data_IF_492909632364
#
_entry.id   IF_492909632364
#
_cell.length_a   1.000
_cell.length_b   1.000
_cell.length_c   1.000
_cell.angle_alpha   90.00
_cell.angle_beta   90.00
_cell.angle_gamma   90.00
#
_symmetry.space_group_name_H-M   'P 1'
#
loop_
_entity.id
_entity.type
_entity.pdbx_description
1 polymer ?
#
# COMPACT_ATOMS: atom_id res chain seq x y z
N UNK A 1 -33.34 -17.27 -50.01
CA UNK A 1 -32.23 -16.46 -50.19
C UNK A 1 -32.99 -15.13 -48.69
N UNK A 2 -32.94 -15.92 -48.34
CA UNK A 2 -32.22 -15.53 -46.42
C UNK A 2 -32.22 -14.43 -45.71
N UNK A 3 -33.01 -14.31 -44.90
CA UNK A 3 -32.69 -14.16 -43.72
C UNK A 3 -31.61 -13.24 -43.14
N UNK A 4 -32.14 -11.72 -42.71
CA UNK A 4 -32.13 -12.14 -41.06
C UNK A 4 -32.68 -10.97 -40.50
N UNK A 5 -33.57 -11.96 -39.29
CA UNK A 5 -34.92 -11.60 -38.39
C UNK A 5 -34.26 -11.75 -37.17
N UNK A 6 -34.30 -10.59 -36.19
CA UNK A 6 -34.51 -11.14 -34.92
C UNK A 6 -33.35 -11.23 -34.02
N UNK A 7 -32.46 -10.03 -33.29
CA UNK A 7 -32.25 -10.52 -31.94
C UNK A 7 -31.82 -9.23 -31.74
N UNK A 8 -32.78 -8.90 -30.47
CA UNK A 8 -32.81 -8.12 -29.50
C UNK A 8 -31.78 -8.59 -28.38
N UNK A 9 -30.65 -7.83 -28.60
CA UNK A 9 -30.27 -7.57 -27.11
C UNK A 9 -30.78 -6.52 -25.84
N UNK A 10 -31.75 -7.37 -25.14
CA UNK A 10 -32.03 -6.80 -23.90
C UNK A 10 -31.05 -7.90 -22.94
N UNK A 11 -29.92 -7.38 -22.71
CA UNK A 11 -29.38 -7.85 -21.59
C UNK A 11 -28.69 -6.82 -21.12
N UNK A 12 -28.96 -6.82 -19.77
CA UNK A 12 -28.86 -6.02 -18.41
C UNK A 12 -27.33 -5.27 -18.40
N UNK A 13 -27.51 -3.82 -18.42
CA UNK A 13 -26.21 -2.83 -18.02
C UNK A 13 -25.35 -3.41 -16.81
N UNK A 14 -24.58 -3.68 -17.14
CA UNK A 14 -23.31 -3.40 -16.74
C UNK A 14 -22.41 -2.72 -16.82
N UNK A 15 -22.19 -1.40 -17.20
CA UNK A 15 -21.68 -0.36 -17.37
C UNK A 15 -19.83 -0.67 -17.23
N UNK A 16 -19.14 -1.69 -18.18
CA UNK A 16 -17.89 -1.30 -17.92
C UNK A 16 -17.33 -0.35 -18.51
N UNK A 17 -16.67 1.04 -17.21
CA UNK A 17 -15.94 2.03 -18.12
C UNK A 17 -14.77 1.52 -18.30
N UNK A 18 -14.93 0.87 -19.38
CA UNK A 18 -13.55 0.92 -20.87
C UNK A 18 -13.09 2.17 -20.54
N UNK A 19 -12.42 2.74 -20.08
CA UNK A 19 -10.95 3.64 -20.53
C UNK A 19 -10.73 3.82 -21.65
N UNK A 20 -10.05 4.49 -22.05
CA UNK A 20 -9.02 4.64 -23.22
C UNK A 20 -8.55 3.86 -23.39
N UNK A 21 -7.60 3.84 -22.50
CA UNK A 21 -6.43 2.46 -22.46
C UNK A 21 -6.54 1.10 -22.07
N UNK A 22 -7.84 0.65 -21.81
CA UNK A 22 -7.87 -0.90 -22.33
C UNK A 22 -7.69 -1.31 -20.59
N UNK A 23 -7.46 -0.03 -19.59
CA UNK A 23 -7.27 -0.54 -18.33
C UNK A 23 -8.40 -0.58 -17.75
N UNK A 24 -8.95 -1.99 -16.85
CA UNK A 24 -10.06 -2.56 -16.22
C UNK A 24 -9.63 -2.31 -14.56
N UNK A 25 -10.25 -1.80 -13.49
CA UNK A 25 -10.34 -1.81 -11.74
C UNK A 25 -9.95 -3.27 -11.45
N UNK A 26 -9.06 -3.98 -11.00
CA UNK A 26 -8.92 -5.14 -10.40
C UNK A 26 -9.43 -5.27 -9.23
N UNK A 27 -8.68 -3.94 -8.02
CA UNK A 27 -9.73 -4.04 -6.56
C UNK A 27 -9.95 -2.38 -6.82
N UNK A 28 -10.70 -2.20 -5.49
CA UNK A 28 -11.28 -1.26 -4.74
C UNK A 28 -10.76 -1.37 -3.31
N UNK A 29 -9.67 -0.81 -2.68
CA UNK A 29 -9.29 -1.27 -1.11
C UNK A 29 -9.09 0.28 -0.83
N UNK A 30 -10.87 0.03 0.28
CA UNK A 30 -10.90 1.20 1.29
C UNK A 30 -9.84 1.65 2.26
N UNK A 31 -9.13 2.98 2.15
CA UNK A 31 -8.61 3.54 3.40
C UNK A 31 -8.72 3.88 4.83
N UNK A 32 -8.22 3.91 5.49
CA UNK A 32 -8.79 4.81 6.96
C UNK A 32 -8.65 6.13 6.47
N UNK A 33 -7.70 6.53 6.09
CA UNK A 33 -7.38 8.18 5.78
C UNK A 33 -6.57 8.19 4.58
N UNK A 34 -6.19 9.33 3.68
CA UNK A 34 -5.65 9.85 2.82
C UNK A 34 -4.27 9.22 2.64
N UNK A 35 -4.19 9.00 1.54
CA UNK A 35 -3.05 8.35 0.98
C UNK A 35 -1.84 9.34 0.40
N UNK A 36 -0.85 9.33 0.90
CA UNK A 36 0.68 10.12 0.96
C UNK A 36 1.42 9.64 -0.09
N UNK A 37 1.78 8.53 -0.10
CA UNK A 37 1.81 7.78 -1.24
C UNK A 37 1.75 6.47 -1.77
N UNK A 38 2.11 5.97 -2.41
CA UNK A 38 2.21 4.69 -3.56
C UNK A 38 3.54 4.39 -4.17
N UNK A 39 3.63 2.68 -3.88
CA UNK A 39 4.54 2.12 -4.46
C UNK A 39 4.05 0.82 -4.61
N UNK A 40 4.13 0.36 -6.01
CA UNK A 40 3.93 -1.00 -6.69
C UNK A 40 5.18 -2.12 -6.65
N UNK A 41 5.17 -2.78 -6.00
CA UNK A 41 6.47 -3.52 -6.43
C UNK A 41 7.45 -3.81 -7.26
N UNK A 42 8.18 -4.19 -7.86
CA UNK A 42 8.90 -4.26 -9.12
C UNK A 42 8.25 -5.53 -9.50
N UNK A 43 8.08 -6.86 -8.99
CA UNK A 43 7.19 -7.75 -9.47
C UNK A 43 5.75 -7.23 -9.96
N UNK A 44 5.21 -5.78 -9.63
CA UNK A 44 3.76 -6.15 -9.08
C UNK A 44 2.82 -7.26 -8.71
N UNK A 45 3.50 -7.74 -7.28
CA UNK A 45 2.83 -8.86 -6.47
C UNK A 45 2.23 -7.90 -5.64
N UNK A 46 3.22 -6.91 -4.94
CA UNK A 46 2.70 -5.94 -4.00
C UNK A 46 2.61 -4.93 -3.97
N UNK A 47 1.30 -4.02 -3.15
CA UNK A 47 1.08 -2.41 -3.13
C UNK A 47 1.75 -1.89 -1.88
N UNK A 48 2.71 -1.65 -2.06
CA UNK A 48 2.77 -0.59 -0.37
C UNK A 48 1.90 1.02 -0.14
N UNK A 49 1.21 1.11 0.40
CA UNK A 49 0.10 2.31 0.54
C UNK A 49 0.67 3.19 2.27
N UNK A 50 1.18 4.61 2.13
CA UNK A 50 1.93 5.19 3.16
C UNK A 50 0.65 6.00 3.08
N UNK A 51 0.30 6.09 4.32
CA UNK A 51 -1.31 6.83 5.06
C UNK A 51 -1.05 7.81 5.78
N UNK A 52 -1.80 9.30 5.61
CA UNK A 52 -1.95 10.69 6.63
C UNK A 52 -1.85 9.86 8.23
N UNK A 53 -2.06 8.61 8.77
CA UNK A 53 -2.03 8.19 9.85
C UNK A 53 -0.29 7.64 9.90
N UNK A 54 0.16 7.80 9.22
CA UNK A 54 1.78 7.68 9.76
C UNK A 54 1.54 5.69 9.46
N UNK A 55 0.96 5.34 9.41
CA UNK A 55 0.90 3.40 9.29
C UNK A 55 1.30 3.56 7.33
N UNK A 56 1.90 2.37 6.98
CA UNK A 56 2.32 1.76 5.99
C UNK A 56 1.56 0.41 6.15
N UNK A 57 0.85 0.01 4.91
CA UNK A 57 0.04 -0.44 4.65
C UNK A 57 0.79 -1.86 3.03
N UNK A 58 1.01 -2.75 3.43
CA UNK A 58 1.18 -3.77 2.39
C UNK A 58 0.09 -4.31 1.44
N UNK A 59 -0.48 -4.19 0.54
CA UNK A 59 -1.71 -5.48 -0.09
C UNK A 59 -0.70 -6.19 -1.01
N UNK A 60 -1.65 -7.34 -1.09
CA UNK A 60 -1.44 -8.15 -2.18
C UNK A 60 -2.23 -7.87 -3.35
N UNK A 61 -1.46 -7.43 -4.99
CA UNK A 61 -2.28 -6.95 -5.68
C UNK A 61 -3.18 -7.96 -6.23
N UNK A 62 -2.82 -9.63 -6.39
CA UNK A 62 -3.84 -10.40 -6.67
C UNK A 62 -4.67 -10.71 -5.52
N UNK A 63 -4.78 -10.52 -4.50
CA UNK A 63 -5.62 -11.20 -2.79
C UNK A 63 -6.50 -9.99 -2.58
N UNK A 64 -6.08 -8.65 -2.97
CA UNK A 64 -6.73 -7.73 -2.36
C UNK A 64 -6.56 -7.55 -1.01
N UNK A 65 -5.86 -8.24 -0.33
CA UNK A 65 -5.57 -8.45 1.34
C UNK A 65 -4.24 -7.71 1.95
N UNK A 66 -4.39 -7.24 3.26
CA UNK A 66 -3.12 -6.68 3.76
C UNK A 66 -2.35 -8.44 4.72
N UNK A 67 -1.38 -7.74 4.11
CA UNK A 67 0.25 -9.18 4.15
C UNK A 67 0.69 -8.26 4.79
N UNK A 68 1.39 -6.76 5.05
CA UNK A 68 1.70 -5.96 6.07
C UNK A 68 1.32 -4.74 6.81
N UNK A 69 1.28 -4.83 7.86
CA UNK A 69 1.22 -3.18 8.78
C UNK A 69 2.31 -2.76 9.72
N UNK A 70 2.63 -1.70 8.87
CA UNK A 70 4.14 -1.01 10.28
C UNK A 70 3.30 0.34 10.54
N UNK A 71 3.77 1.02 11.44
CA UNK A 71 3.57 2.29 12.43
C UNK A 71 2.72 1.59 13.55
N UNK A 72 1.48 1.07 13.53
CA UNK A 72 0.57 1.06 14.97
C UNK A 72 1.64 0.20 16.01
N UNK A 73 2.96 -0.60 15.94
CA UNK A 73 3.12 -0.95 17.19
C UNK A 73 4.67 -0.70 17.79
N UNK A 74 4.62 0.67 18.40
CA UNK A 74 5.10 0.68 19.17
C UNK A 74 7.17 1.36 18.42
N UNK A 75 7.16 1.19 17.15
CA UNK A 75 8.00 1.47 16.30
C UNK A 75 8.09 2.94 15.92
N UNK A 76 7.19 4.02 16.56
CA UNK A 76 7.57 5.18 15.75
C UNK A 76 6.68 5.22 14.12
N UNK A 77 6.26 6.93 14.15
CA UNK A 77 5.58 6.84 12.46
C UNK A 77 6.60 6.36 11.68
N UNK A 78 6.48 5.80 10.61
CA UNK A 78 6.60 5.75 8.56
C UNK A 78 6.96 6.76 8.57
N UNK A 79 8.33 7.31 8.35
CA UNK A 79 8.38 8.88 7.68
C UNK A 79 8.14 8.38 6.05
N UNK A 80 9.54 7.52 5.82
CA UNK A 80 9.50 7.08 4.42
C UNK A 80 9.70 5.29 3.90
N UNK A 81 9.90 4.67 2.72
CA UNK A 81 10.24 3.15 2.49
C UNK A 81 10.08 3.79 1.29
N UNK A 82 10.94 2.35 0.59
CA UNK A 82 11.84 2.10 -0.12
C UNK A 82 11.28 0.85 -0.52
N UNK A 83 11.06 0.26 -2.13
CA UNK A 83 11.08 -1.06 -1.98
C UNK A 83 12.49 -1.95 -2.52
N UNK A 84 13.06 -2.80 -2.24
CA UNK A 84 14.31 -3.21 -2.63
C UNK A 84 14.53 -4.79 -2.58
N UNK A 85 15.47 -5.18 -3.30
CA UNK A 85 15.80 -6.82 -3.84
C UNK A 85 17.17 -6.78 -3.98
N UNK A 86 18.05 -8.06 -2.82
CA UNK A 86 19.33 -8.13 -3.01
C UNK A 86 19.47 -8.86 -4.12
N UNK A 87 20.66 -8.76 -4.53
CA UNK A 87 21.12 -9.64 -5.96
C UNK A 87 21.13 -11.14 -5.81
N UNK A 88 21.06 -11.29 -4.48
CA UNK A 88 21.53 -12.83 -4.35
C UNK A 88 20.09 -13.56 -4.66
N UNK A 89 20.00 -14.87 -4.96
CA UNK A 89 18.44 -15.35 -4.90
C UNK A 89 18.45 -16.18 -4.15
N UNK A 90 16.82 -16.61 -3.36
CA UNK A 90 15.97 -16.63 -4.32
C UNK A 90 15.74 -15.02 -4.74
N UNK A 91 15.21 -14.16 -5.17
CA UNK A 91 14.85 -12.94 -5.81
C UNK A 91 13.55 -12.93 -5.15
N UNK A 92 13.52 -12.57 -3.64
CA UNK A 92 12.38 -11.60 -2.68
C UNK A 92 12.54 -10.20 -3.27
N UNK A 93 11.41 -9.99 -3.20
CA UNK A 93 10.97 -8.46 -3.10
C UNK A 93 11.03 -7.61 -1.54
N UNK A 94 11.25 -6.87 -1.32
CA UNK A 94 11.01 -6.81 0.11
C UNK A 94 11.32 -4.91 0.65
N UNK A 95 11.02 -4.59 1.68
CA UNK A 95 10.92 -3.09 1.96
C UNK A 95 12.08 -2.46 2.97
N UNK A 96 12.89 -1.68 2.68
CA UNK A 96 13.29 -0.73 3.40
C UNK A 96 12.35 0.24 4.19
N UNK A 97 12.21 0.42 5.41
CA UNK A 97 11.14 1.70 5.95
C UNK A 97 12.18 2.65 6.67
N UNK A 98 12.08 3.92 6.62
CA UNK A 98 12.49 4.59 7.46
C UNK A 98 11.42 5.01 8.46
N UNK A 99 12.01 5.62 9.83
CA UNK A 99 10.94 5.64 11.11
C UNK A 99 11.45 6.92 11.48
N UNK A 100 10.59 7.61 12.42
CA UNK A 100 10.87 8.87 12.93
C UNK A 100 11.70 8.38 14.61
N UNK A 101 12.77 9.26 14.99
CA UNK A 101 13.62 8.20 15.97
C UNK A 101 14.84 7.87 15.25
N UNK A 102 14.88 7.63 13.51
CA UNK A 102 16.31 7.31 12.93
C UNK A 102 16.39 5.99 12.98
N UNK A 103 14.89 5.09 13.18
CA UNK A 103 15.13 3.32 12.94
C UNK A 103 14.90 3.41 11.22
N UNK A 104 15.89 2.12 11.13
CA UNK A 104 15.65 1.49 9.81
C UNK A 104 15.01 0.55 10.12
N UNK A 105 14.07 -0.14 9.47
CA UNK A 105 13.45 -1.59 9.00
C UNK A 105 13.49 -2.19 8.07
N UNK A 106 14.26 -3.12 7.79
CA UNK A 106 14.56 -4.18 7.04
C UNK A 106 12.99 -5.03 6.95
N UNK A 107 12.31 -5.38 5.84
CA UNK A 107 11.47 -6.25 5.95
C UNK A 107 11.79 -7.49 4.76
N UNK A 108 12.58 -8.63 4.82
CA UNK A 108 12.40 -9.32 3.83
C UNK A 108 10.88 -9.91 3.89
N UNK A 109 10.09 -9.94 2.31
CA UNK A 109 9.12 -10.65 2.48
C UNK A 109 9.31 -11.88 1.22
N UNK A 110 8.85 -13.14 1.98
CA UNK A 110 8.79 -14.56 1.42
C UNK A 110 7.03 -15.11 0.80
N UNK A 111 6.84 -15.14 -0.27
CA UNK A 111 5.80 -15.72 -0.71
C UNK A 111 5.80 -17.27 -0.39
N UNK A 112 5.04 -17.68 0.62
CA UNK A 112 4.93 -19.23 0.67
C UNK A 112 4.17 -19.23 0.00
N UNK A 113 4.04 -20.98 0.16
CA UNK A 113 3.03 -21.74 -0.80
C UNK A 113 1.91 -22.05 0.18
N UNK A 114 1.52 -21.11 1.10
CA UNK A 114 0.17 -20.69 1.99
C UNK A 114 0.27 -19.35 1.54
N UNK A 115 -0.59 -18.95 1.64
CA UNK A 115 -1.43 -17.52 1.41
C UNK A 115 -0.60 -16.89 2.57
N UNK A 116 0.23 -17.40 2.89
CA UNK A 116 0.56 -16.20 4.24
C UNK A 116 2.22 -15.66 4.05
N UNK A 117 2.83 -14.36 3.82
CA UNK A 117 3.51 -13.70 3.49
C UNK A 117 4.71 -13.98 5.09
N UNK A 118 5.99 -14.88 4.75
CA UNK A 118 6.69 -15.14 5.82
C UNK A 118 7.55 -13.56 5.62
N UNK A 119 7.35 -12.80 7.45
CA UNK A 119 8.13 -11.54 7.18
C UNK A 119 9.19 -11.68 7.78
N UNK A 120 10.61 -11.52 7.18
CA UNK A 120 11.68 -11.88 8.31
C UNK A 120 12.29 -9.96 8.68
N UNK A 121 12.42 -9.36 9.75
CA UNK A 121 12.14 -8.18 10.47
C UNK A 121 14.26 -7.63 11.09
N UNK A 122 14.77 -6.65 10.50
CA UNK A 122 15.73 -6.30 11.04
C UNK A 122 15.60 -5.07 11.35
N UNK A 123 15.72 -4.60 12.39
CA UNK A 123 15.89 -2.11 12.77
C UNK A 123 16.78 -2.32 13.77
N UNK A 124 17.32 -1.50 12.69
CA UNK A 124 18.59 -0.87 12.86
C UNK A 124 18.75 0.52 13.17
N UNK A 125 19.14 1.12 14.48
CA UNK A 125 19.25 2.85 14.90
C UNK A 125 20.28 3.21 13.95
N UNK A 126 19.62 4.02 12.71
CA UNK A 126 20.24 4.36 11.90
C UNK A 126 21.07 5.61 11.50
N UNK A 127 20.00 6.60 12.22
CA UNK A 127 20.34 8.26 13.00
C UNK A 127 20.31 8.25 14.16
N UNK A 128 20.55 9.32 14.74
CA UNK A 128 20.36 9.99 15.88
C UNK A 128 18.81 10.74 15.66
N UNK A 129 18.02 10.81 15.05
CA UNK A 129 16.96 11.28 14.83
C UNK A 129 16.12 10.96 13.47
N UNK A 130 15.49 11.51 13.33
CA UNK A 130 14.12 11.31 11.88
C UNK A 130 15.44 11.07 10.28
N UNK A 131 14.90 9.60 10.07
CA UNK A 131 15.23 9.29 8.95
C UNK A 131 14.44 10.01 7.68
N UNK A 132 14.47 11.29 7.46
CA UNK A 132 13.97 11.74 6.31
C UNK A 132 14.30 11.22 5.07
N UNK A 133 14.80 10.43 4.54
CA UNK A 133 14.35 10.07 3.26
C UNK A 133 15.70 8.88 2.76
N UNK A 134 15.01 8.00 1.94
CA UNK A 134 15.59 6.66 1.68
C UNK A 134 15.61 7.17 -0.18
N UNK A 135 16.88 5.83 -0.60
CA UNK A 135 16.79 5.69 -1.86
C UNK A 135 17.58 4.44 -2.04
N UNK A 136 17.39 3.27 -3.21
CA UNK A 136 17.54 2.00 -3.17
C UNK A 136 18.47 1.90 -4.41
N UNK A 137 19.49 1.59 -4.54
CA UNK A 137 20.23 1.26 -6.13
C UNK A 137 19.31 0.10 -6.91
N UNK A 138 19.03 0.32 -8.08
CA UNK A 138 18.26 -0.81 -8.70
C UNK A 138 19.55 -2.33 -8.95
N UNK A 139 20.71 -1.81 -9.04
CA UNK A 139 22.06 -2.23 -9.32
C UNK A 139 22.67 -3.42 -8.53
N UNK A 140 23.15 -2.26 -7.55
CA UNK A 140 23.82 -3.20 -6.59
C UNK A 140 23.46 -3.33 -4.58
N UNK A 141 22.29 -3.11 -5.02
CA UNK A 141 21.27 -3.45 -3.71
C UNK A 141 22.14 -2.76 -2.51
N UNK A 142 22.44 -1.44 -3.22
CA UNK A 142 23.08 -0.34 -1.91
C UNK A 142 21.99 0.85 -1.69
N UNK A 143 21.79 0.97 0.08
CA UNK A 143 20.76 2.01 0.30
C UNK A 143 21.15 3.03 0.48
N UNK A 144 20.75 4.67 0.43
CA UNK A 144 21.32 5.35 0.93
C UNK A 144 20.13 6.24 1.99
N UNK A 145 20.64 6.43 3.03
CA UNK A 145 19.35 7.08 4.33
C UNK A 145 20.31 8.42 4.15
N UNK A 146 18.96 9.22 4.78
CA UNK A 146 19.30 10.75 4.88
C UNK A 146 18.58 11.10 6.10
N UNK A 147 19.22 12.06 7.00
CA UNK A 147 18.59 12.22 8.67
C UNK A 147 19.52 12.96 9.69
N UNK A 148 19.05 14.31 9.82
CA UNK A 148 19.73 14.97 10.55
C UNK A 148 21.36 15.64 9.95
N UNK A 149 21.07 15.88 8.55
CA UNK A 149 22.17 16.14 8.13
C UNK A 149 23.73 15.40 8.00
N UNK A 150 23.12 13.73 7.77
CA UNK A 150 24.26 12.76 7.38
C UNK A 150 23.62 12.14 6.40
N UNK A 151 24.77 11.71 5.55
CA UNK A 151 23.57 10.63 4.75
C UNK A 151 24.88 9.61 4.63
N UNK A 152 24.24 8.27 4.76
CA UNK A 152 24.59 7.26 4.91
C UNK A 152 24.31 6.12 3.97
N UNK A 153 25.69 5.54 3.52
CA UNK A 153 25.31 4.24 2.38
C UNK A 153 25.51 3.23 3.25
N UNK A 154 24.51 1.96 2.90
CA UNK A 154 24.32 0.83 3.30
C UNK A 154 24.60 -0.18 2.16
N UNK A 155 24.95 -1.39 2.72
CA UNK A 155 24.27 -2.62 1.45
C UNK A 155 23.30 -3.75 2.29
N UNK A 156 22.95 -3.94 1.61
CA UNK A 156 21.82 -4.94 1.93
C UNK A 156 22.20 -6.92 1.20
N UNK A 157 22.61 -7.18 2.34
CA UNK A 157 23.00 -8.56 2.20
C UNK A 157 22.37 -9.47 1.67
N UNK A 158 22.66 -10.78 0.89
CA UNK A 158 21.62 -11.87 0.23
C UNK A 158 20.80 -12.36 1.67
N UNK A 159 20.80 -12.25 3.24
CA UNK A 159 19.85 -13.03 3.56
C UNK A 159 19.25 -11.63 4.65
N UNK A 160 19.24 -10.44 3.62
CA UNK A 160 18.55 -9.12 3.83
C UNK A 160 19.12 -8.71 5.20
N UNK A 161 20.12 -9.18 5.99
CA UNK A 161 20.95 -8.23 6.44
C UNK A 161 21.51 -6.74 6.29
N UNK A 162 21.66 -5.79 7.23
CA UNK A 162 21.96 -4.42 6.33
C UNK A 162 23.14 -4.06 7.07
N UNK A 163 24.22 -3.49 6.38
CA UNK A 163 25.47 -3.08 7.23
C UNK A 163 25.88 -1.61 6.27
N UNK A 164 26.46 -0.81 7.51
CA UNK A 164 26.38 0.64 7.04
C UNK A 164 28.08 0.26 6.21
N UNK A 165 28.20 1.10 4.97
CA UNK A 165 29.69 0.55 4.17
C UNK A 165 30.39 2.39 4.48
N UNK A 166 29.30 3.23 4.65
CA UNK A 166 30.33 4.56 4.37
C UNK A 166 28.96 5.87 5.12
N UNK A 167 29.87 6.89 5.88
CA UNK A 167 29.01 8.50 6.13
C UNK A 167 29.37 9.36 5.88
N UNK A 168 28.64 10.29 5.60
CA UNK A 168 28.91 11.51 5.08
C UNK A 168 27.81 12.82 5.88
N UNK A 169 28.96 14.01 6.37
CA UNK A 169 28.05 14.96 7.27
C UNK A 169 28.04 15.64 5.70
N UNK A 170 26.39 16.44 5.85
CA UNK A 170 26.13 16.99 4.26
C UNK A 170 25.79 18.29 4.84
N UNK A 171 26.59 19.14 6.03
CA UNK A 171 26.34 20.51 6.61
C UNK A 171 26.15 21.79 5.50
N UNK A 172 24.78 21.30 5.48
CA UNK A 172 24.46 23.32 4.62
C UNK A 172 22.89 23.07 5.11
N UNK A 173 22.24 24.25 5.41
CA UNK A 173 20.69 24.56 5.52
C UNK A 173 19.87 23.96 5.60
N UNK A 174 18.31 24.33 6.23
CA UNK A 174 17.71 23.68 6.68
C UNK A 174 16.53 23.28 5.43
N UNK A 175 16.91 23.67 3.95
CA UNK A 175 16.40 23.01 3.04
C UNK A 175 16.72 21.90 2.73
N UNK A 176 17.71 21.11 2.86
CA UNK A 176 17.55 19.23 3.10
C UNK A 176 16.55 18.47 3.12
N UNK A 177 16.02 19.12 4.54
CA UNK A 177 14.96 18.44 5.31
C UNK A 177 14.24 17.01 4.21
N UNK A 178 13.99 17.52 3.29
CA UNK A 178 13.10 16.78 2.12
C UNK A 178 14.07 16.63 0.77
N UNK A 179 15.40 16.49 0.79
CA UNK A 179 15.83 15.54 -0.26
C UNK A 179 15.90 14.15 -0.65
N UNK A 180 15.39 14.11 -1.69
CA UNK A 180 15.45 12.20 -2.01
C UNK A 180 16.83 11.92 -2.79
N UNK A 181 18.06 10.94 -2.01
CA UNK A 181 18.79 10.65 -2.65
C UNK A 181 18.73 9.94 -3.91
N UNK A 182 19.36 10.00 -4.69
CA UNK A 182 19.14 9.37 -6.01
C UNK A 182 20.76 8.55 -6.44
N UNK A 183 20.31 7.17 -7.07
CA UNK A 183 21.45 6.26 -7.36
C UNK A 183 21.36 6.48 -8.95
N UNK A 184 22.51 6.70 -9.24
CA UNK A 184 22.67 6.62 -10.57
C UNK A 184 24.45 6.14 -11.28
N UNK A 185 24.44 5.65 -11.87
CA UNK A 185 25.72 5.15 -12.50
C UNK A 185 26.67 4.95 -11.41
N UNK A 186 26.61 3.85 -10.30
CA UNK A 186 27.96 4.02 -9.52
C UNK A 186 27.79 5.47 -8.52
N UNK A 187 26.98 6.12 -8.53
CA UNK A 187 27.25 7.40 -7.54
C UNK A 187 25.61 7.94 -6.49
N UNK A 188 25.61 9.05 -5.97
CA UNK A 188 24.46 8.99 -5.20
C UNK A 188 24.33 10.53 -5.27
N UNK A 189 23.10 11.19 -6.08
CA UNK A 189 23.17 12.68 -6.28
C UNK A 189 22.15 13.00 -5.04
N UNK A 190 22.18 14.29 -4.32
CA UNK A 190 21.67 14.88 -3.69
C UNK A 190 21.01 16.46 -4.56
N UNK A 191 19.71 16.34 -4.81
CA UNK A 191 19.37 17.84 -4.72
C UNK A 191 19.73 18.76 -3.65
N UNK A 192 19.55 19.96 -3.56
CA UNK A 192 20.08 21.22 -2.50
C UNK A 192 19.91 22.35 -2.96
N UNK A 193 18.12 22.64 -3.63
CA UNK A 193 18.23 23.83 -3.92
C UNK A 193 18.64 23.77 -5.53
N UNK A 194 19.33 24.75 -5.88
CA UNK A 194 20.08 25.10 -7.12
C UNK A 194 21.06 24.08 -7.62
N UNK A 195 21.68 23.44 -6.70
CA UNK A 195 22.33 22.59 -7.08
C UNK A 195 22.33 21.24 -6.79
N UNK A 196 22.85 19.92 -7.90
CA UNK A 196 22.55 18.58 -7.03
C UNK A 196 24.48 18.33 -6.93
N UNK A 197 24.12 17.76 -5.65
CA UNK A 197 25.56 17.03 -4.97
C UNK A 197 25.80 15.79 -5.12
N UNK A 198 26.99 15.45 -5.79
CA UNK A 198 27.53 14.06 -6.10
C UNK A 198 28.50 13.64 -5.73
N UNK A 199 28.76 12.08 -4.83
CA UNK A 199 29.44 11.96 -4.32
C UNK A 199 29.61 10.02 -5.23
N UNK A 200 30.73 9.83 -5.73
CA UNK A 200 30.71 8.41 -6.56
C UNK A 200 31.42 7.34 -5.54
N UNK A 201 30.45 6.45 -5.39
CA UNK A 201 31.15 5.05 -4.92
C UNK A 201 31.98 4.57 -5.51
N UNK A 202 33.13 4.77 -4.52
CA UNK A 202 34.72 3.79 -5.02
C UNK A 202 35.16 3.06 -3.23
N UNK A 203 35.44 1.87 -3.96
CA UNK A 203 35.61 1.09 -2.43
C UNK A 203 34.52 1.40 -1.52
N UNK A 204 33.00 1.22 -1.70
CA UNK A 204 32.24 1.22 -0.77
C UNK A 204 32.15 2.16 -0.02
N UNK A 205 33.15 3.24 -0.29
CA UNK A 205 33.48 5.00 0.24
C UNK A 205 32.14 5.72 -0.86
N UNK A 206 32.50 6.74 -0.29
CA UNK A 206 31.00 8.01 -0.69
C UNK A 206 32.05 8.98 -1.02
N UNK A 207 33.09 9.36 -2.46
CA UNK A 207 33.78 10.04 -2.49
C UNK A 207 33.43 11.35 -3.04
N UNK A 208 33.35 12.75 -2.39
CA UNK A 208 32.81 13.85 -3.12
C UNK A 208 33.47 13.70 -4.76
N UNK A 209 32.64 14.00 -5.67
CA UNK A 209 32.96 14.21 -6.84
C UNK A 209 32.51 15.63 -7.22
N UNK A 210 31.39 16.02 -7.25
CA UNK A 210 31.32 17.66 -7.46
C UNK A 210 29.87 17.93 -7.62
N UNK A 211 29.41 19.32 -7.18
CA UNK A 211 28.48 20.53 -7.30
C UNK A 211 27.83 20.78 -8.79
N UNK A 212 26.96 20.09 -9.04
CA UNK A 212 26.15 20.64 -10.62
C UNK A 212 24.87 21.57 -10.17
N UNK A 213 25.49 22.24 -11.58
CA UNK A 213 24.43 23.59 -10.75
C UNK A 213 23.21 23.48 -12.14
N UNK A 214 21.94 23.34 -11.34
CA UNK A 214 20.55 22.98 -11.84
C UNK A 214 20.02 24.53 -12.52
N UNK A 215 19.70 24.65 -13.77
CA UNK A 215 18.47 25.87 -13.75
C UNK A 215 17.57 26.31 -13.09
N UNK A 216 17.05 25.28 -12.38
CA UNK A 216 16.02 25.20 -11.50
C UNK A 216 16.24 24.91 -10.24
N UNK A 217 15.90 24.70 -9.12
CA UNK A 217 16.23 24.53 -7.66
C UNK A 217 15.50 23.14 -8.08
N UNK A 218 15.55 21.90 -7.09
CA UNK A 218 15.11 20.84 -6.97
C UNK A 218 14.75 20.50 -5.40
N UNK A 219 14.35 19.69 -5.06
CA UNK A 219 14.10 19.14 -3.93
C UNK A 219 13.94 17.44 -3.84
N UNK A 220 13.86 17.17 -4.83
CA UNK A 220 13.42 15.64 -5.06
C UNK A 220 13.77 15.11 -6.43
N UNK A 221 14.29 13.97 -6.77
CA UNK A 221 13.85 13.69 -8.24
C UNK A 221 13.83 11.50 -8.03
N UNK A 222 13.59 11.10 -9.29
CA UNK A 222 13.74 9.95 -10.13
C UNK A 222 14.54 10.07 -10.90
N UNK A 223 14.92 9.01 -11.03
CA UNK A 223 16.04 8.33 -12.65
C UNK A 223 15.32 7.14 -13.06
N UNK A 224 15.00 7.35 -14.71
CA UNK A 224 13.80 6.46 -15.26
C UNK A 224 14.92 4.52 -14.82
N UNK A 225 14.11 3.64 -15.61
CA UNK A 225 14.57 2.23 -15.45
C UNK A 225 15.34 2.56 -16.78
N UNK A 226 15.67 3.06 -17.61
CA UNK A 226 16.50 2.74 -18.72
C UNK A 226 17.74 3.81 -18.87
N UNK A 227 17.91 4.67 -17.35
CA UNK A 227 18.91 4.87 -16.46
C UNK A 227 18.79 6.37 -17.84
N UNK A 228 18.20 6.73 -18.78
CA UNK A 228 18.48 7.89 -19.63
C UNK A 228 18.10 9.04 -19.44
N UNK A 229 16.99 9.28 -18.41
CA UNK A 229 16.14 10.48 -17.83
C UNK A 229 16.30 10.23 -16.32
N UNK A 230 16.19 11.57 -16.01
CA UNK A 230 15.93 11.99 -14.77
C UNK A 230 14.86 13.27 -14.77
N UNK A 231 14.17 12.86 -13.59
CA UNK A 231 13.13 13.87 -13.25
C UNK A 231 13.21 14.23 -11.99
N UNK A 232 13.47 15.91 -11.81
CA UNK A 232 13.61 16.86 -11.17
C UNK A 232 12.54 17.49 -10.25
N UNK A 233 11.86 17.34 -9.24
CA UNK A 233 10.44 17.83 -9.00
C UNK A 233 11.67 19.26 -7.97
N UNK A 234 10.60 20.46 -7.95
CA UNK A 234 10.54 21.12 -7.07
C UNK A 234 9.09 21.72 -7.04
N UNK A 235 9.25 21.55 -5.63
CA UNK A 235 7.37 22.49 -4.45
C UNK A 235 6.74 23.20 -5.16
N UNK A 236 7.71 24.47 -5.47
CA UNK A 236 6.91 25.76 -6.01
C UNK A 236 7.22 26.01 -7.74
N UNK A 237 8.42 25.63 -8.18
CA UNK A 237 8.80 25.78 -9.56
C UNK A 237 8.10 24.35 -10.57
N UNK A 238 7.76 23.81 -10.21
CA UNK A 238 7.62 22.61 -10.70
C UNK A 238 8.18 21.45 -11.27
N UNK A 239 7.64 20.56 -12.23
CA UNK A 239 8.96 19.31 -12.54
C UNK A 239 9.59 19.10 -13.90
N UNK A 240 10.95 18.71 -13.72
CA UNK A 240 11.85 19.10 -15.02
C UNK A 240 12.26 17.82 -15.32
N UNK A 241 12.20 17.62 -16.42
CA UNK A 241 13.09 16.42 -17.38
C UNK A 241 14.35 16.67 -18.03
N UNK A 242 15.56 15.90 -17.43
CA UNK A 242 16.53 16.20 -17.64
C UNK A 242 17.19 14.68 -18.58
N UNK A 243 18.18 15.02 -19.39
CA UNK A 243 18.39 13.90 -19.99
C UNK A 243 20.12 13.40 -19.34
N UNK A 244 20.57 12.27 -19.47
CA UNK A 244 21.53 11.71 -18.47
C UNK A 244 22.29 11.07 -20.10
N UNK A 245 23.82 11.47 -20.13
CA UNK A 245 24.55 11.49 -18.73
C UNK A 245 24.69 13.04 -18.77
N UNK A 246 24.41 13.97 -19.38
CA UNK A 246 24.70 15.21 -19.82
C UNK A 246 24.13 15.61 -18.84
N UNK A 247 23.06 15.66 -18.12
CA UNK A 247 22.08 16.28 -16.76
C UNK A 247 21.83 17.89 -17.71
N UNK A 248 20.97 17.88 -18.97
CA UNK A 248 20.46 19.11 -19.44
C UNK A 248 19.37 18.59 -19.56
N UNK A 249 18.71 20.02 -19.29
CA UNK A 249 16.87 20.10 -19.04
C UNK A 249 16.45 20.08 -20.43
N UNK A 250 15.74 19.21 -20.61
CA UNK A 250 15.45 18.99 -21.77
C UNK A 250 13.71 19.37 -22.26
N UNK A 251 13.22 19.43 -21.00
CA UNK A 251 11.58 19.87 -20.89
C UNK A 251 11.33 20.17 -19.77
N UNK A 252 9.98 21.23 -19.60
CA UNK A 252 9.27 21.32 -18.46
C UNK A 252 8.07 20.28 -18.66
N UNK A 253 7.74 19.20 -17.69
CA UNK A 253 7.26 18.26 -17.59
C UNK A 253 5.22 19.58 -16.67
N UNK A 254 5.60 20.09 -16.10
CA UNK A 254 4.95 20.74 -15.52
C UNK A 254 5.49 21.84 -14.76
N UNK A 255 4.81 23.05 -15.14
CA UNK A 255 5.28 24.86 -14.47
C UNK A 255 4.21 25.05 -12.94
N UNK A 256 4.60 25.59 -12.09
CA UNK A 256 4.61 26.26 -10.45
C UNK A 256 3.33 26.08 -10.36
N UNK A 257 2.42 26.17 -11.52
CA UNK A 257 1.10 26.45 -10.92
C UNK A 257 0.07 25.97 -10.07
N UNK A 258 0.80 24.16 -10.67
CA UNK A 258 0.01 23.20 -10.29
C UNK A 258 0.50 22.15 -9.23
N UNK A 259 -0.02 22.71 -7.68
CA UNK A 259 1.02 21.62 -6.54
C UNK A 259 0.73 20.07 -6.78
N UNK A 260 1.21 19.60 -7.73
CA UNK A 260 0.48 18.18 -8.19
C UNK A 260 1.60 17.36 -6.89
N UNK A 261 1.08 16.28 -6.17
CA UNK A 261 1.20 15.71 -5.19
C UNK A 261 1.82 14.26 -5.65
N UNK A 262 1.87 13.76 -6.91
CA UNK A 262 2.76 12.78 -7.37
C UNK A 262 3.22 12.89 -8.70
N UNK A 263 4.48 12.56 -9.34
CA UNK A 263 4.56 12.59 -10.34
C UNK A 263 6.03 11.77 -10.49
N UNK A 264 5.91 10.43 -11.45
CA UNK A 264 6.80 9.43 -11.33
C UNK A 264 7.00 8.56 -12.77
N UNK A 265 7.92 7.65 -12.77
CA UNK A 265 8.56 7.18 -14.13
C UNK A 265 7.17 5.84 -13.90
N UNK A 266 6.76 5.05 -14.99
CA UNK A 266 5.99 4.09 -14.89
C UNK A 266 7.15 2.98 -15.36
N UNK A 267 7.21 2.21 -14.20
CA UNK A 267 8.23 1.67 -14.54
C UNK A 267 8.18 0.11 -15.15
N UNK A 268 9.03 -0.20 -16.28
CA UNK A 268 9.15 -1.19 -17.22
C UNK A 268 8.48 -0.27 -18.40
N UNK A 269 8.24 0.56 -18.52
CA UNK A 269 7.67 1.13 -19.62
C UNK A 269 8.59 2.79 -20.05
N UNK A 270 8.65 3.55 -20.80
CA UNK A 270 8.96 4.51 -21.43
C UNK A 270 7.90 5.76 -21.30
N UNK A 271 7.06 5.97 -20.20
CA UNK A 271 6.20 6.98 -19.77
C UNK A 271 6.48 7.75 -18.51
N UNK A 272 5.69 8.83 -17.94
CA UNK A 272 5.69 8.88 -17.04
C UNK A 272 4.39 9.09 -16.77
N UNK A 273 3.99 9.05 -15.19
CA UNK A 273 2.86 8.85 -14.69
C UNK A 273 2.67 9.99 -14.11
N UNK A 274 1.03 10.61 -13.70
CA UNK A 274 0.76 11.80 -12.88
C UNK A 274 -0.39 11.76 -12.57
N UNK A 275 -0.70 12.31 -11.01
CA UNK A 275 -1.69 12.68 -10.49
C UNK A 275 -2.30 13.95 -10.80
N UNK A 276 -4.04 14.23 -11.03
CA UNK A 276 -4.48 15.44 -11.19
C UNK A 276 -5.11 15.70 -10.32
N UNK A 277 -5.40 17.04 -10.02
CA UNK A 277 -6.72 17.53 -8.96
C UNK A 277 -8.09 17.52 -9.65
N UNK A 278 -8.23 16.99 -10.58
CA UNK A 278 -9.49 16.39 -11.14
C UNK A 278 -9.66 15.03 -10.77
N UNK A 279 -9.26 14.06 -9.98
CA UNK A 279 -9.29 12.95 -9.39
C UNK A 279 -8.70 12.29 -10.55
N UNK A 280 -7.90 12.34 -11.79
CA UNK A 280 -7.66 10.98 -13.05
C UNK A 280 -6.10 11.31 -12.73
N UNK A 281 -5.46 10.22 -13.14
CA UNK A 281 -4.33 9.88 -13.26
C UNK A 281 -4.23 9.74 -14.64
N UNK A 282 -3.32 10.50 -15.32
CA UNK A 282 -2.47 10.74 -16.55
C UNK A 282 -1.31 10.44 -17.32
N UNK A 283 -1.14 10.01 -18.46
CA UNK A 283 0.26 9.44 -19.10
C UNK A 283 0.80 10.28 -19.87
N UNK A 284 2.19 10.39 -20.25
CA UNK A 284 2.72 10.98 -20.92
C UNK A 284 3.78 10.17 -21.39
N UNK A 285 3.68 10.04 -22.64
CA UNK A 285 4.92 9.05 -23.04
C UNK A 285 6.19 9.68 -23.44
N UNK A 286 7.14 9.27 -23.29
CA UNK A 286 8.76 9.81 -23.51
C UNK A 286 9.37 9.47 -25.19
N UNK A 287 9.72 10.13 -25.96
CA UNK A 287 9.93 11.52 -25.52
C UNK A 287 8.83 12.79 -25.83
N UNK A 288 7.86 12.66 -26.54
CA UNK A 288 7.20 13.25 -26.66
C UNK A 288 6.29 14.47 -25.80
N UNK A 289 5.94 13.70 -24.73
CA UNK A 289 4.81 13.77 -23.86
C UNK A 289 3.86 14.69 -23.75
N UNK A 290 3.16 13.86 -24.90
CA UNK A 290 1.74 14.43 -24.89
C UNK A 290 0.73 13.61 -24.23
N UNK A 291 0.01 14.54 -24.14
CA UNK A 291 -0.99 13.25 -23.06
C UNK A 291 -1.76 12.62 -23.96
N UNK A 292 -2.11 11.06 -23.56
CA UNK A 292 -2.53 10.16 -24.44
C UNK A 292 -3.76 9.40 -24.04
N UNK A 293 -3.95 9.29 -22.49
CA UNK A 293 -5.14 9.50 -21.82
C UNK A 293 -5.39 9.30 -20.65
N UNK A 294 -5.71 9.10 -19.56
CA UNK A 294 -6.35 9.27 -18.36
C UNK A 294 -7.32 8.04 -17.81
N UNK A 295 -6.67 7.66 -16.35
CA UNK A 295 -7.82 7.14 -15.72
C UNK A 295 -8.27 7.57 -14.64
N UNK A 296 -9.65 7.33 -14.47
CA UNK A 296 -10.06 8.22 -13.30
C UNK A 296 -10.74 7.41 -12.68
N UNK A 297 -10.21 7.74 -11.23
CA UNK A 297 -10.02 7.47 -10.18
C UNK A 297 -11.32 8.27 -9.09
N UNK A 298 -11.46 9.32 -9.30
CA UNK A 298 -12.55 10.01 -8.88
C UNK A 298 -13.28 11.30 -8.95
N UNK A 299 -14.18 11.88 -8.64
CA UNK A 299 -14.80 13.00 -9.60
C UNK A 299 -13.83 14.49 -9.30
N UNK A 300 -13.42 14.74 -8.14
CA UNK A 300 -12.71 15.75 -7.65
C UNK A 300 -11.80 15.61 -6.22
N UNK A 301 -10.45 15.85 -6.44
CA UNK A 301 -9.21 15.57 -5.39
C UNK A 301 -8.55 15.34 -6.12
N UNK A 302 -7.30 15.11 -5.24
CA UNK A 302 -5.77 14.88 -5.63
C UNK A 302 -5.76 13.31 -5.71
N UNK A 303 -4.86 12.90 -6.43
CA UNK A 303 -4.77 11.27 -6.67
C UNK A 303 -2.94 11.36 -7.08
N UNK A 304 -2.64 10.24 -5.11
CA UNK A 304 -1.31 9.72 -5.67
C UNK A 304 -1.48 8.53 -6.80
N UNK A 305 -0.55 8.66 -7.62
CA UNK A 305 -0.52 7.42 -8.56
C UNK A 305 1.05 6.65 -8.59
N UNK A 306 0.83 5.41 -9.15
CA UNK A 306 2.23 4.53 -9.00
C UNK A 306 2.18 3.75 -10.21
N UNK A 307 2.55 3.31 -11.06
CA UNK A 307 2.50 2.18 -12.16
C UNK A 307 4.05 1.33 -12.25
N UNK A 308 3.55 0.31 -13.00
CA UNK A 308 4.65 -0.84 -13.11
C UNK A 308 4.26 -1.82 -13.89
N UNK A 309 5.33 -2.16 -15.21
CA UNK A 309 4.60 -3.11 -16.41
C UNK A 309 6.17 -4.13 -15.97
N UNK A 310 5.30 -5.31 -16.12
CA UNK A 310 5.80 -6.74 -16.21
C UNK A 310 5.61 -7.63 -16.67
N UNK A 311 6.66 -7.30 -18.18
CA UNK A 311 6.37 -8.03 -19.53
C UNK A 311 5.47 -7.78 -20.22
N UNK A 312 4.28 -8.13 -20.69
CA UNK A 312 3.30 -7.60 -21.61
C UNK A 312 2.36 -7.11 -20.66
N UNK A 313 2.29 -6.99 -19.40
CA UNK A 313 1.14 -6.29 -18.41
C UNK A 313 1.25 -5.54 -17.32
N UNK A 314 0.81 -4.42 -17.69
CA UNK A 314 0.92 -2.78 -16.87
C UNK A 314 -0.10 -2.89 -15.87
N UNK A 315 0.09 -2.61 -14.41
CA UNK A 315 -0.51 -1.97 -13.51
C UNK A 315 -0.23 -0.66 -12.56
N UNK A 316 -1.25 -0.08 -12.15
CA UNK A 316 -1.27 0.95 -12.32
C UNK A 316 -2.27 1.66 -10.97
N UNK A 317 -1.52 1.84 -9.79
CA UNK A 317 -2.53 1.80 -8.73
C UNK A 317 -2.95 3.80 -8.26
N UNK A 318 -3.74 3.86 -8.07
CA UNK A 318 -3.99 5.11 -7.76
C UNK A 318 -4.62 5.39 -5.84
N UNK A 319 -4.64 6.00 -5.56
CA UNK A 319 -4.98 6.46 -4.23
C UNK A 319 -5.41 7.93 -4.10
N UNK A 320 -6.74 8.07 -3.37
CA UNK A 320 -7.04 9.52 -2.95
C UNK A 320 -6.09 10.36 -1.96
N UNK A 321 -5.30 11.29 -2.65
CA UNK A 321 -4.19 12.23 -1.58
C UNK A 321 -4.76 13.20 -0.63
N UNK A 322 -5.88 13.72 -1.32
CA UNK A 322 -6.71 14.88 -0.34
C UNK A 322 -8.43 14.42 -0.45
N UNK A 323 -8.98 13.72 0.36
CA UNK A 323 -9.93 13.49 0.48
C UNK A 323 -11.01 14.66 0.78
N UNK A 324 -11.90 15.42 -0.14
CA UNK A 324 -13.02 16.37 0.06
C UNK A 324 -13.83 15.73 0.61
N UNK A 325 -14.73 16.89 1.64
CA UNK A 325 -15.48 16.11 2.02
C UNK A 325 -16.90 15.38 1.80
N UNK A 326 -17.45 13.78 2.02
CA UNK A 326 -17.77 13.16 1.27
C UNK A 326 -17.54 11.86 0.29
N UNK A 327 -16.21 12.29 0.10
CA UNK A 327 -15.03 10.92 -0.87
C UNK A 327 -15.01 10.44 0.30
N UNK A 328 -14.55 8.88 0.55
CA UNK A 328 -13.71 8.06 1.27
C UNK A 328 -12.83 7.73 0.37
N UNK A 329 -11.47 7.93 1.30
CA UNK A 329 -9.99 7.68 0.73
C UNK A 329 -10.07 6.24 -0.13
N UNK A 330 -10.02 6.14 -0.67
CA UNK A 330 -9.59 4.36 -1.18
C UNK A 330 -8.47 4.81 -2.15
N UNK A 331 -7.81 3.04 -2.31
CA UNK A 331 -6.86 3.03 -3.43
C UNK A 331 -7.51 1.88 -4.53
N UNK A 332 -7.06 2.12 -5.55
CA UNK A 332 -7.67 1.63 -6.63
C UNK A 332 -6.24 0.51 -8.08
N UNK A 333 -6.46 -0.17 -7.67
CA UNK A 333 -5.77 -0.74 -9.02
C UNK A 333 -6.22 -1.12 -9.78
N UNK A 334 -5.48 -0.92 -11.48
CA UNK A 334 -5.77 -1.13 -12.77
C UNK A 334 -4.74 -1.85 -13.21
N UNK A 335 -5.17 -2.95 -14.39
CA UNK A 335 -4.53 -3.26 -15.01
C UNK A 335 -5.15 -3.27 -16.78
N UNK A 336 -4.16 -3.45 -17.37
CA UNK A 336 -4.45 -3.92 -18.74
C UNK A 336 -4.79 -5.15 -19.65
N UNK A 337 -4.48 -6.02 -18.58
CA UNK A 337 -4.59 -7.23 -18.85
C UNK A 337 -5.70 -8.27 -18.52
N UNK A 338 -6.59 -8.77 -19.93
CA UNK A 338 -7.93 -8.62 -19.56
C UNK A 338 -7.72 -10.55 -18.91
N UNK A 339 -7.14 -11.19 -19.65
CA UNK A 339 -6.87 -12.69 -19.08
C UNK A 339 -6.38 -12.66 -17.42
N UNK A 340 -5.20 -12.33 -17.36
CA UNK A 340 -5.15 -11.79 -15.70
C UNK A 340 -6.43 -11.38 -14.72
N UNK A 341 -7.47 -10.12 -14.97
CA UNK A 341 -8.19 -9.54 -14.41
C UNK A 341 -9.13 -10.93 -14.05
N UNK A 342 -9.87 -12.07 -15.41
CA UNK A 342 -10.75 -12.87 -15.59
C UNK A 342 -10.32 -14.20 -14.45
N UNK A 343 -9.18 -14.73 -14.51
CA UNK A 343 -8.44 -15.60 -13.87
C UNK A 343 -8.79 -14.99 -12.15
N UNK A 344 -8.26 -13.84 -11.84
CA UNK A 344 -8.68 -13.66 -10.50
C UNK A 344 -10.24 -13.63 -10.34
N UNK A 345 -11.57 -12.97 -10.70
CA UNK A 345 -12.57 -12.88 -10.25
C UNK A 345 -13.12 -14.75 -10.61
N UNK A 346 -12.53 -15.71 -11.21
CA UNK A 346 -12.90 -16.63 -11.52
C UNK A 346 -12.18 -17.48 -10.06
N UNK A 347 -11.53 -17.21 -9.70
CA UNK A 347 -10.83 -17.34 -8.21
C UNK A 347 -11.68 -17.30 -7.02
N UNK A 348 -12.45 -18.30 -6.33
CA UNK A 348 -13.16 -17.64 -5.32
C UNK A 348 -12.44 -17.12 -4.07
N UNK A 349 -12.86 -16.07 -3.91
CA UNK A 349 -12.74 -14.83 -3.01
C UNK A 349 -12.55 -15.62 -1.80
N UNK A 350 -10.62 -15.65 -1.04
CA UNK A 350 -10.93 -15.98 0.39
C UNK A 350 -11.76 -14.95 1.35
N UNK A 351 -12.37 -14.27 0.81
CA UNK A 351 -13.52 -13.39 1.50
C UNK A 351 -14.69 -14.41 2.08
N UNK A 352 -14.17 -15.40 2.92
CA UNK A 352 -15.59 -16.15 3.93
C UNK A 352 -15.90 -15.16 4.92
N UNK A 353 -16.55 -13.67 4.06
CA UNK A 353 -17.44 -13.00 4.81
C UNK A 353 -18.53 -13.64 4.45
N UNK A 354 -18.94 -14.13 5.71
CA UNK A 354 -20.38 -15.17 6.13
C UNK A 354 -21.55 -14.03 5.41
N UNK A 355 -21.87 -14.77 4.38
CA UNK A 355 -23.33 -13.97 3.59
C UNK A 355 -24.24 -13.35 4.16
N UNK A 356 -24.31 -12.04 3.46
CA UNK A 356 -25.59 -11.57 4.19
C UNK A 356 -26.96 -12.81 4.81
N UNK A 357 -27.07 -13.40 3.81
CA UNK A 357 -28.36 -14.86 4.43
C UNK A 357 -27.60 -15.18 5.81
N UNK A 358 -26.51 -15.55 5.59
CA UNK A 358 -25.71 -16.35 6.76
C UNK A 358 -25.94 -15.63 8.02
N UNK A 359 -26.06 -13.89 7.54
CA UNK A 359 -25.19 -13.33 9.52
C UNK A 359 -27.22 -13.13 10.01
N UNK A 360 -28.18 -13.19 8.75
CA UNK A 360 -29.45 -13.16 8.90
C UNK A 360 -29.96 -14.08 9.54
N UNK A 361 -29.59 -15.67 9.05
CA UNK A 361 -29.68 -16.99 9.81
C UNK A 361 -29.39 -16.94 11.22
N UNK A 362 -27.92 -16.83 11.30
CA UNK A 362 -27.80 -16.14 13.13
C UNK A 362 -28.62 -16.12 13.71
N UNK A 363 -28.77 -14.29 13.28
CA UNK A 363 -29.84 -13.35 14.07
C UNK A 363 -30.84 -14.03 14.37
N UNK A 364 -31.64 -14.81 13.60
CA UNK A 364 -32.98 -15.15 13.30
C UNK A 364 -32.84 -16.37 14.19
N UNK A 365 -32.08 -17.04 14.55
CA UNK A 365 -31.39 -18.67 15.24
C UNK A 365 -31.31 -18.00 16.46
N UNK A 366 -30.79 -16.79 16.76
CA UNK A 366 -30.40 -16.34 18.08
C UNK A 366 -31.73 -15.83 18.67
N UNK A 367 -32.65 -14.75 17.80
CA UNK A 367 -33.86 -14.79 18.15
C UNK A 367 -34.90 -15.47 18.53
N UNK A 368 -34.96 -16.66 18.20
CA UNK A 368 -35.96 -17.81 18.06
C UNK A 368 -35.37 -18.80 19.33
N UNK A 369 -33.87 -18.94 19.62
CA UNK A 369 -33.73 -19.35 20.89
C UNK A 369 -33.89 -18.39 22.19
N UNK A 370 -33.67 -16.78 22.18
CA UNK A 370 -34.30 -16.38 23.02
C UNK A 370 -35.25 -16.13 23.59
N UNK A 371 -36.45 -16.37 22.32
CA UNK A 371 -37.88 -16.62 22.92
C UNK A 371 -38.09 -17.62 23.54
N UNK A 372 -37.28 -19.01 22.97
CA UNK A 372 -37.79 -20.17 23.59
C UNK A 372 -37.38 -20.32 24.65
N UNK A 373 -35.78 -19.38 25.48
CA UNK A 373 -35.69 -19.53 26.98
C UNK A 373 -36.78 -18.65 27.35
N UNK A 374 -36.99 -17.85 27.38
CA UNK A 374 -38.22 -16.99 27.74
C UNK A 374 -39.27 -17.85 28.24
N UNK A 375 -39.94 -18.30 27.02
CA UNK A 375 -41.26 -19.33 27.16
C UNK A 375 -40.53 -20.36 28.25
N UNK A 376 -39.80 -20.96 28.32
CA UNK A 376 -39.70 -21.65 28.90
C UNK A 376 -39.63 -21.42 30.73
N UNK A 377 -39.05 -20.28 30.84
CA UNK A 377 -38.69 -19.68 31.98
C UNK A 377 -40.05 -18.94 32.24
N UNK A 378 -40.99 -18.43 31.46
CA UNK A 378 -42.27 -18.47 31.51
C UNK A 378 -43.53 -19.26 32.14
N UNK A 379 -43.21 -20.50 31.59
CA UNK A 379 -43.63 -21.56 32.18
C UNK A 379 -43.19 -22.13 33.27
N UNK A 380 -41.82 -22.11 33.83
CA UNK A 380 -41.87 -22.26 34.86
C UNK A 380 -42.37 -21.80 36.04
N UNK A 381 -42.08 -19.98 35.93
CA UNK A 381 -42.70 -19.37 36.68
C UNK A 381 -44.45 -19.39 36.93
N UNK A 382 -44.99 -19.86 35.60
CA UNK A 382 -46.49 -20.10 35.29
C UNK A 382 -46.85 -21.25 36.24
N UNK A 383 -46.22 -22.63 36.34
CA UNK A 383 -46.34 -23.46 37.16
C UNK A 383 -46.49 -23.15 38.95
N UNK A 384 -45.69 -22.41 38.65
CA UNK A 384 -45.95 -22.17 40.57
C UNK A 384 -47.04 -21.37 40.76
N UNK A 385 -47.28 -20.54 40.40
CA UNK A 385 -48.76 -19.65 40.43
C UNK A 385 -49.73 -20.87 41.18
N UNK A 386 -49.65 -21.76 40.61
CA UNK A 386 -51.00 -22.68 40.50
C UNK A 386 -50.99 -23.81 41.79
N UNK A 387 -49.98 -23.03 42.69
CA UNK A 387 -49.60 -24.14 43.80
C UNK A 387 -49.83 -23.66 44.82
N UNK A 388 -50.56 -22.58 45.16
CA UNK A 388 -50.45 -22.18 46.79
C UNK A 388 -49.47 -21.69 47.55
N UNK A 389 -49.88 -20.28 48.48
CA UNK A 389 -49.38 -19.92 49.92
C UNK A 389 -47.74 -21.32 50.13
N UNK A 390 -47.05 -20.71 50.46
CA UNK A 390 -45.93 -20.52 51.62
C UNK A 390 -44.51 -20.36 51.97
N UNK A 391 -43.93 -20.19 52.62
CA UNK A 391 -42.40 -19.12 52.85
C UNK A 391 -41.51 -19.09 51.92
N UNK A 392 -40.71 -18.23 51.78
CA UNK A 392 -39.25 -17.80 51.33
C UNK A 392 -38.44 -17.85 52.30
N UNK A 393 -37.27 -19.02 51.62
CA UNK A 393 -36.28 -18.71 50.96
C UNK A 393 -35.65 -19.54 50.44
N UNK A 394 -36.00 -21.20 50.40
CA UNK A 394 -35.13 -22.30 50.17
C UNK A 394 -35.62 -22.78 48.22
N UNK A 395 -36.75 -22.64 48.07
CA UNK A 395 -37.67 -22.55 47.23
C UNK A 395 -36.98 -21.40 45.55
N UNK A 396 -36.48 -20.21 46.01
CA UNK A 396 -35.89 -19.04 45.27
C UNK A 396 -34.32 -19.82 44.88
N UNK A 397 -33.91 -19.95 45.91
CA UNK A 397 -32.37 -20.32 45.77
C UNK A 397 -32.27 -21.70 45.21
N UNK A 398 -33.52 -22.81 44.57
CA UNK A 398 -33.59 -23.86 43.96
C UNK A 398 -34.29 -23.28 42.47
N UNK A 399 -34.78 -22.60 42.27
CA UNK A 399 -34.82 -22.13 40.72
C UNK A 399 -34.02 -20.79 40.37
N UNK A 400 -33.09 -20.79 41.28
CA UNK A 400 -31.76 -19.72 40.66
C UNK A 400 -30.85 -20.98 40.76
N UNK A 401 -30.71 -21.55 41.20
CA UNK A 401 -29.90 -22.70 41.00
C UNK A 401 -29.56 -23.58 39.74
N UNK A 402 -31.18 -24.36 39.66
CA UNK A 402 -31.77 -24.61 38.17
C UNK A 402 -31.40 -24.04 36.90
N UNK A 403 -31.82 -23.02 36.76
CA UNK A 403 -31.52 -21.56 36.09
C UNK A 403 -30.22 -21.21 35.76
N UNK A 404 -29.06 -21.37 36.38
CA UNK A 404 -27.58 -21.34 36.45
C UNK A 404 -27.66 -22.76 35.63
N UNK A 405 -28.05 -23.85 36.35
CA UNK A 405 -27.17 -25.07 35.50
C UNK A 405 -27.43 -25.29 34.35
N UNK A 406 -28.91 -24.81 34.06
CA UNK A 406 -29.30 -24.60 32.47
C UNK A 406 -28.30 -23.60 31.27
N UNK A 407 -27.84 -22.82 32.42
CA UNK A 407 -27.26 -21.88 31.79
C UNK A 407 -25.53 -22.47 31.64
N UNK A 408 -25.25 -22.97 32.90
CA UNK A 408 -23.37 -23.50 32.41
C UNK A 408 -23.59 -24.38 31.36
N UNK A 409 -25.07 -25.40 31.32
CA UNK A 409 -24.56 -26.57 30.43
C UNK A 409 -25.10 -25.84 28.87
N UNK A 410 -25.37 -24.91 28.57
CA UNK A 410 -25.55 -24.00 27.67
C UNK A 410 -24.52 -23.26 27.53
N UNK A 411 -23.60 -22.80 28.08
CA UNK A 411 -22.59 -22.28 27.57
C UNK A 411 -21.09 -23.02 27.45
N UNK A 412 -21.48 -24.36 27.45
CA UNK A 412 -20.50 -25.21 27.96
C UNK A 412 -20.67 -25.93 26.13
N UNK A 413 -22.06 -25.90 26.00
CA UNK A 413 -21.97 -26.21 24.44
C UNK A 413 -22.11 -25.01 23.44
N UNK A 414 -22.23 -24.14 23.55
CA UNK A 414 -21.78 -23.03 22.97
C UNK A 414 -20.05 -22.96 22.45
N UNK A 415 -19.32 -23.31 23.52
CA UNK A 415 -17.58 -23.36 23.19
C UNK A 415 -17.61 -24.84 22.93
N UNK A 416 -18.26 -25.79 22.71
CA UNK A 416 -17.88 -27.13 22.43
C UNK A 416 -18.40 -26.95 20.89
N UNK A 417 -19.22 -26.05 20.34
CA UNK A 417 -19.81 -25.57 18.97
C UNK A 417 -18.23 -25.21 18.02
N UNK A 418 -17.83 -24.11 19.09
CA UNK A 418 -17.16 -22.85 18.98
C UNK A 418 -15.99 -23.49 18.37
N UNK A 419 -15.74 -24.71 18.85
CA UNK A 419 -13.80 -25.67 18.46
C UNK A 419 -14.61 -26.70 17.39
N UNK A 420 -15.45 -27.28 17.59
CA UNK A 420 -15.90 -28.03 16.81
C UNK A 420 -15.46 -27.38 15.27
N UNK A 421 -16.68 -26.05 15.48
CA UNK A 421 -16.65 -25.12 13.90
C UNK A 421 -15.15 -24.76 13.64
N UNK A 422 -14.09 -24.52 14.55
CA UNK A 422 -12.73 -24.33 14.70
C UNK A 422 -11.96 -25.39 13.66
N UNK A 423 -12.44 -26.64 14.16
CA UNK A 423 -11.66 -28.02 13.50
C UNK A 423 -12.02 -28.42 12.21
N UNK A 424 -13.75 -27.90 11.79
CA UNK A 424 -14.02 -28.08 10.37
C UNK A 424 -13.83 -27.18 9.44
N UNK A 425 -13.24 -26.33 9.74
CA UNK A 425 -12.60 -24.49 9.06
C UNK A 425 -11.25 -24.52 9.62
N UNK A 426 -10.23 -25.41 9.87
CA UNK A 426 -8.84 -25.89 9.96
C UNK A 426 -8.25 -26.82 9.14
#
# INVERSE_FOLDING_TARGET
MAEISRLKEDSMDVKVARTSLNFQSLHTLPQKRDVMSLALSPDARHLAVHSTDETLTVWSVRTGEIVLALGDSGGGAVSTYRWAQPYGGPFGFGLVCGFRGGILEVVEMRETERPTISTNRQRIQAHDGDVLELSVDQTHTLVCSVGHGVLKLWKIQNNWVMCILDQVSIYSSTEIAYNNPIFWNGAVYLPSGAKLISWKISDWKLLYDRDLQLPHPASSGEVSDDEQWLLLHHRTEGTYLYSLPQFSCVRTVFAAKHARQTVTFARGSRSILYGDDSGSIRFLPLPKLFQFGSLSHHKNGSVAAAAVTVGLTSFVASGTSASLPGDEPTVRIWTDSVSFASKLRSQPSSKQGFSRRFRSIIQITLVLWALKVSYDLGRLVGVEQTTATFDYPSHVILVLWQSAQLCHNYLNQLIHWYYMFRRLYA
#
